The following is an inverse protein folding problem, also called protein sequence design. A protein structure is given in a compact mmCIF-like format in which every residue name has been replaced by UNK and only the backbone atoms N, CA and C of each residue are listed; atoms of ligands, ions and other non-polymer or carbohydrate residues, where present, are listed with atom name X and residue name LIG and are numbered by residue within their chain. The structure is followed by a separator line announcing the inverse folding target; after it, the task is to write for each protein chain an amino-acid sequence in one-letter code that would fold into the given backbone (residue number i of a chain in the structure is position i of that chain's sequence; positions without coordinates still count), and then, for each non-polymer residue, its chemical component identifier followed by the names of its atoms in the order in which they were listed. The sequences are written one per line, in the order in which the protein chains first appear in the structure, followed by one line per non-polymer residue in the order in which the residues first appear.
data_IF_984601536301
#
_entry.id   IF_984601536301
#
_cell.length_a   1.000
_cell.length_b   1.000
_cell.length_c   1.000
_cell.angle_alpha   90.00
_cell.angle_beta   90.00
_cell.angle_gamma   90.00
#
_symmetry.space_group_name_H-M   'P 1'
#
loop_
_entity.id
_entity.type
_entity.pdbx_description
1 polymer ?
#
# COMPACT_ATOMS: atom_id res chain seq x y z
N UNK A 1 27.19 -45.55 -38.92
CA UNK A 1 27.04 -43.87 -38.73
C UNK A 1 26.12 -43.15 -38.72
N UNK A 2 25.17 -43.38 -37.63
CA UNK A 2 23.95 -43.20 -37.54
C UNK A 2 23.75 -41.36 -36.70
N UNK A 3 23.37 -40.47 -37.49
CA UNK A 3 23.52 -39.05 -36.86
C UNK A 3 22.20 -39.08 -36.15
N UNK A 4 21.96 -38.55 -34.83
CA UNK A 4 21.13 -38.38 -33.49
C UNK A 4 20.53 -37.20 -33.50
N UNK A 5 20.00 -36.29 -34.44
CA UNK A 5 19.53 -35.52 -33.96
C UNK A 5 18.85 -35.31 -32.84
N UNK A 6 19.26 -34.38 -31.97
CA UNK A 6 18.99 -34.48 -30.56
C UNK A 6 18.05 -33.17 -30.56
N UNK A 7 16.32 -33.27 -30.83
CA UNK A 7 15.49 -31.59 -30.58
C UNK A 7 15.56 -31.33 -29.49
N UNK A 8 16.16 -30.11 -28.77
CA UNK A 8 16.04 -29.79 -28.03
C UNK A 8 14.87 -28.79 -27.83
N UNK A 9 13.67 -29.50 -27.51
CA UNK A 9 12.22 -28.63 -27.13
C UNK A 9 12.92 -27.15 -25.75
N UNK A 10 13.06 -26.64 -26.46
CA UNK A 10 12.49 -24.87 -25.41
C UNK A 10 11.50 -25.03 -24.48
N UNK A 11 11.53 -25.07 -23.17
CA UNK A 11 10.15 -24.92 -22.85
C UNK A 11 10.22 -23.50 -22.32
N UNK A 12 9.03 -22.62 -23.47
CA UNK A 12 8.84 -21.35 -23.06
C UNK A 12 8.02 -21.22 -21.58
N UNK A 13 8.41 -21.09 -20.82
CA UNK A 13 7.62 -21.04 -19.59
C UNK A 13 7.06 -19.39 -19.80
N UNK A 14 5.81 -19.61 -19.93
CA UNK A 14 5.42 -18.18 -19.76
C UNK A 14 4.94 -17.43 -18.54
N UNK A 15 5.18 -16.12 -18.59
CA UNK A 15 5.73 -15.34 -17.22
C UNK A 15 4.07 -15.72 -16.69
N UNK A 16 3.77 -16.11 -15.50
CA UNK A 16 2.42 -16.59 -14.97
C UNK A 16 2.25 -14.56 -14.72
N UNK A 17 1.03 -14.22 -15.30
CA UNK A 17 0.60 -13.13 -15.06
C UNK A 17 0.30 -12.60 -13.41
N UNK A 18 -0.30 -13.42 -12.62
CA UNK A 18 -0.54 -12.96 -11.67
C UNK A 18 0.63 -12.78 -10.82
N UNK A 19 2.41 -13.89 -11.22
CA UNK A 19 3.85 -13.45 -9.88
C UNK A 19 3.65 -11.71 -10.55
N UNK A 20 3.75 -11.54 -11.95
CA UNK A 20 4.38 -10.49 -12.23
C UNK A 20 3.76 -8.94 -11.39
N UNK A 21 2.36 -9.52 -11.52
CA UNK A 21 1.68 -8.16 -10.40
C UNK A 21 1.67 -7.98 -9.27
N UNK A 22 2.13 -9.08 -8.44
CA UNK A 22 2.60 -9.24 -7.07
C UNK A 22 4.33 -8.69 -6.70
N UNK A 23 4.70 -8.58 -7.74
CA UNK A 23 6.27 -8.57 -7.94
C UNK A 23 6.25 -7.08 -8.31
N UNK A 24 5.32 -6.54 -9.18
CA UNK A 24 4.61 -4.76 -9.05
C UNK A 24 4.85 -4.16 -7.50
N UNK A 25 3.62 -4.80 -7.42
CA UNK A 25 2.95 -4.18 -5.85
C UNK A 25 3.66 -4.15 -4.80
N UNK A 26 4.80 -5.56 -4.67
CA UNK A 26 5.98 -5.12 -3.96
C UNK A 26 6.95 -4.08 -4.07
N UNK A 27 7.58 -3.53 -5.25
CA UNK A 27 7.85 -2.58 -5.67
C UNK A 27 7.38 -1.70 -5.34
N UNK A 28 6.30 -1.59 -5.79
CA UNK A 28 5.75 0.02 -5.11
C UNK A 28 5.49 0.15 -4.06
N UNK A 29 5.18 -1.00 -3.13
CA UNK A 29 4.90 -0.98 -1.86
C UNK A 29 6.46 -0.12 -1.06
N UNK A 30 7.76 -1.03 -1.58
CA UNK A 30 8.92 -1.04 -1.10
C UNK A 30 9.37 0.95 -0.85
N UNK A 31 9.04 1.48 -2.26
CA UNK A 31 9.33 2.37 -3.02
C UNK A 31 8.19 3.88 -1.91
N UNK A 32 6.98 3.41 -1.76
CA UNK A 32 6.29 4.42 -0.94
C UNK A 32 6.64 4.49 0.22
N UNK A 33 7.11 3.18 0.94
CA UNK A 33 7.82 3.02 2.22
C UNK A 33 8.99 3.80 2.39
N UNK A 34 9.65 3.88 1.56
CA UNK A 34 11.04 4.74 1.64
C UNK A 34 10.44 6.03 1.41
N UNK A 35 9.55 6.40 0.55
CA UNK A 35 9.47 8.24 0.60
C UNK A 35 8.51 8.84 1.67
N UNK A 36 7.55 8.09 2.78
CA UNK A 36 7.08 8.22 3.66
C UNK A 36 8.00 8.41 4.66
N UNK A 37 9.32 7.43 4.80
CA UNK A 37 9.75 7.20 6.02
C UNK A 37 10.93 8.45 5.66
N UNK A 38 11.06 9.17 4.81
CA UNK A 38 12.28 10.17 4.61
C UNK A 38 11.18 11.36 4.52
N UNK A 39 10.08 11.04 4.67
CA UNK A 39 9.44 12.82 4.84
C UNK A 39 9.53 13.65 6.00
N UNK A 40 10.36 14.55 6.19
CA UNK A 40 10.57 15.65 7.28
C UNK A 40 9.05 16.27 7.33
N UNK A 41 8.79 15.41 8.94
CA UNK A 41 7.27 16.31 9.23
C UNK A 41 7.73 16.73 10.72
N UNK A 42 7.16 18.13 10.73
CA UNK A 42 7.57 19.01 11.90
C UNK A 42 6.86 18.32 13.61
N UNK A 43 5.83 18.24 13.23
CA UNK A 43 4.95 17.79 14.21
C UNK A 43 5.26 15.89 14.56
N UNK A 44 6.21 15.22 13.83
CA UNK A 44 6.85 13.93 14.47
C UNK A 44 8.73 14.36 15.52
N UNK A 45 8.59 15.86 15.42
CA UNK A 45 10.35 15.86 15.51
C UNK A 45 10.27 16.25 17.16
N UNK A 46 8.87 16.37 17.80
CA UNK A 46 8.81 16.97 19.47
C UNK A 46 7.65 15.89 19.81
N UNK A 47 8.44 14.75 20.16
CA UNK A 47 7.05 13.52 20.48
C UNK A 47 7.26 13.73 22.10
N UNK A 48 7.22 14.45 23.15
CA UNK A 48 7.05 14.18 24.58
C UNK A 48 5.61 13.73 24.65
N UNK A 49 5.41 13.04 25.57
CA UNK A 49 3.89 12.84 26.22
C UNK A 49 3.93 14.49 27.16
N UNK A 50 2.68 14.63 27.08
CA UNK A 50 2.29 15.55 28.11
C UNK A 50 1.59 15.16 29.58
N UNK A 51 2.33 15.93 30.44
CA UNK A 51 1.53 15.46 31.74
C UNK A 51 0.55 14.84 32.28
N UNK A 52 -0.70 15.63 31.76
CA UNK A 52 -2.18 15.95 31.62
C UNK A 52 -2.70 14.00 30.97
N UNK A 53 -1.57 13.90 30.22
CA UNK A 53 -2.37 12.30 29.24
C UNK A 53 -1.38 11.18 29.77
N UNK A 54 -0.45 11.19 30.83
CA UNK A 54 0.36 10.00 31.30
C UNK A 54 -0.46 8.76 31.70
N UNK A 55 -1.59 8.92 32.09
CA UNK A 55 -2.45 7.85 32.56
C UNK A 55 -3.16 7.35 31.60
N UNK A 56 -3.57 7.71 30.29
CA UNK A 56 -4.10 7.25 28.98
C UNK A 56 -3.49 6.04 28.37
N UNK A 57 -4.34 5.03 28.10
CA UNK A 57 -3.61 3.70 27.70
C UNK A 57 -2.73 3.89 26.28
N UNK A 58 -2.81 4.71 25.75
CA UNK A 58 -2.28 5.38 24.47
C UNK A 58 -2.41 6.79 24.30
N UNK A 59 -1.26 7.22 23.45
CA UNK A 59 -1.24 8.84 23.19
C UNK A 59 -0.76 8.78 21.96
N UNK A 60 -1.72 9.59 21.01
CA UNK A 60 -1.25 9.98 19.64
C UNK A 60 -0.08 11.46 19.95
N UNK A 61 1.15 11.48 19.21
CA UNK A 61 1.55 12.26 19.49
C UNK A 61 1.89 13.59 18.62
N UNK A 62 1.75 12.47 17.98
CA UNK A 62 1.74 13.50 16.66
C UNK A 62 0.82 12.54 14.70
N UNK A 63 0.61 13.44 14.55
CA UNK A 63 -0.88 12.73 13.32
C UNK A 63 -0.41 13.73 12.38
N UNK A 64 -0.22 13.36 10.55
CA UNK A 64 0.04 14.57 9.29
C UNK A 64 -1.40 13.45 8.22
N UNK A 65 -1.66 14.00 7.85
CA UNK A 65 -2.98 13.58 6.43
C UNK A 65 -2.21 14.59 5.31
N UNK A 66 -2.26 13.95 4.23
CA UNK A 66 -1.96 14.55 2.84
C UNK A 66 -2.96 14.14 1.97
N UNK A 67 -3.68 14.47 0.93
CA UNK A 67 -4.59 14.47 0.49
C UNK A 67 -4.30 15.05 -0.96
N UNK A 68 -3.95 14.05 -1.89
CA UNK A 68 -3.70 14.98 -3.74
C UNK A 68 -4.32 14.20 -4.53
N UNK A 69 -5.31 15.22 -5.23
CA UNK A 69 -5.96 14.35 -6.41
C UNK A 69 -5.43 14.69 -7.89
N UNK A 70 -5.04 14.06 -8.98
CA UNK A 70 -4.64 14.61 -10.25
C UNK A 70 -5.26 14.37 -11.24
N UNK A 71 -5.37 15.29 -12.12
CA UNK A 71 -6.37 14.78 -13.31
C UNK A 71 -5.76 14.38 -14.57
N UNK A 72 -5.65 12.83 -15.49
CA UNK A 72 -4.84 13.72 -16.65
C UNK A 72 -5.99 13.50 -17.63
N UNK A 73 -5.68 14.31 -18.71
CA UNK A 73 -6.48 13.92 -20.05
C UNK A 73 -5.87 13.35 -21.12
N UNK A 74 -5.97 12.29 -22.18
CA UNK A 74 -5.17 11.83 -23.26
C UNK A 74 -6.48 11.58 -24.29
N UNK A 75 -5.68 12.32 -25.43
CA UNK A 75 -6.75 12.16 -26.30
C UNK A 75 -6.10 10.94 -27.45
N UNK A 76 -6.76 10.05 -27.01
CA UNK A 76 -6.55 8.62 -28.29
C UNK A 76 -7.15 9.13 -29.47
N UNK A 77 -6.31 9.10 -30.39
CA UNK A 77 -6.44 9.28 -31.83
C UNK A 77 -6.55 7.73 -32.83
N UNK A 78 -7.99 6.88 -32.55
CA UNK A 78 -8.08 5.56 -33.10
C UNK A 78 -7.10 5.71 -34.01
N UNK A 79 -6.11 4.29 -34.12
CA UNK A 79 -5.44 4.32 -35.58
C UNK A 79 -6.75 3.86 -36.79
N UNK A 80 -5.48 4.49 -38.23
CA UNK A 80 -6.17 4.44 -39.04
C UNK A 80 -7.24 3.35 -39.91
N UNK A 81 -8.21 4.66 -40.29
CA UNK A 81 -9.33 3.23 -40.89
C UNK A 81 -10.79 3.38 -39.98
N UNK A 82 -11.30 5.10 -40.08
CA UNK A 82 -12.52 5.37 -39.59
C UNK A 82 -12.74 5.03 -37.83
N UNK A 83 -11.50 5.29 -37.52
CA UNK A 83 -11.55 5.10 -35.71
C UNK A 83 -12.22 6.05 -35.02
N UNK A 84 -12.98 5.66 -34.30
CA UNK A 84 -13.56 6.72 -33.12
C UNK A 84 -12.20 7.32 -32.53
N UNK A 85 -12.43 8.45 -32.17
CA UNK A 85 -12.11 9.54 -31.11
C UNK A 85 -12.63 9.19 -29.79
N UNK A 86 -11.75 8.77 -29.04
CA UNK A 86 -11.90 8.66 -27.52
C UNK A 86 -11.33 9.09 -26.44
N UNK A 87 -11.78 10.26 -25.45
CA UNK A 87 -10.87 10.68 -24.75
C UNK A 87 -10.88 10.02 -23.52
N UNK A 88 -9.40 9.44 -22.67
CA UNK A 88 -9.40 8.64 -21.90
C UNK A 88 -9.06 10.00 -20.83
N UNK A 89 -10.09 9.39 -19.52
CA UNK A 89 -9.79 10.71 -18.29
C UNK A 89 -9.42 9.78 -16.84
N UNK A 90 -8.39 9.92 -16.44
CA UNK A 90 -7.84 9.37 -15.74
C UNK A 90 -7.54 10.40 -14.19
N UNK A 91 -8.29 9.79 -12.67
CA UNK A 91 -8.03 10.10 -12.23
C UNK A 91 -7.00 9.88 -10.83
N UNK A 92 -6.14 10.34 -10.57
CA UNK A 92 -5.44 9.84 -9.28
C UNK A 92 -5.54 10.43 -8.21
N UNK A 93 -5.74 9.95 -7.05
CA UNK A 93 -6.33 9.77 -5.96
C UNK A 93 -4.89 9.25 -4.53
N UNK A 94 -3.82 9.98 -4.34
CA UNK A 94 -2.76 9.56 -3.14
C UNK A 94 -3.42 10.21 -2.01
N UNK A 95 -3.72 9.48 -0.56
CA UNK A 95 -3.99 9.49 0.13
C UNK A 95 -3.26 8.84 1.37
N UNK A 96 -2.61 9.72 2.45
CA UNK A 96 -1.47 9.50 3.13
C UNK A 96 -2.09 10.01 4.52
N UNK A 97 -2.01 8.63 5.58
CA UNK A 97 -2.45 9.08 6.53
C UNK A 97 -0.88 8.24 7.74
N UNK A 98 -0.53 9.27 8.65
CA UNK A 98 0.64 9.01 9.47
C UNK A 98 0.36 9.17 10.95
N UNK A 99 0.81 8.61 11.53
CA UNK A 99 -0.02 8.81 13.25
C UNK A 99 1.55 8.30 14.16
N UNK A 100 1.64 9.14 15.11
CA UNK A 100 3.19 8.27 15.95
C UNK A 100 2.46 8.47 17.18
N UNK A 101 2.17 6.72 17.72
CA UNK A 101 1.49 6.60 19.10
C UNK A 101 2.28 6.30 20.19
N UNK A 102 2.27 6.95 21.49
CA UNK A 102 2.97 6.16 22.61
C UNK A 102 2.45 5.23 23.27
N UNK A 103 2.55 3.67 23.52
CA UNK A 103 1.82 2.85 24.35
C UNK A 103 2.24 2.56 25.86
N UNK A 104 1.57 3.25 26.42
CA UNK A 104 1.33 3.32 27.94
C UNK A 104 1.11 2.04 29.24
N UNK A 105 0.10 0.92 28.29
CA UNK A 105 -0.02 -0.50 28.77
C UNK A 105 -0.68 -1.34 28.19
N UNK A 106 -1.38 -2.26 28.40
CA UNK A 106 -1.63 -3.24 28.24
C UNK A 106 -2.60 -3.15 27.16
N UNK A 107 -4.03 -2.58 27.38
CA UNK A 107 -4.79 -2.56 26.30
C UNK A 107 -4.66 -1.53 25.17
N UNK A 108 -3.26 -0.43 25.20
CA UNK A 108 -3.14 0.29 23.97
C UNK A 108 -2.10 -0.95 23.31
N UNK A 109 -1.32 -1.96 23.96
CA UNK A 109 -0.43 -2.79 23.13
C UNK A 109 -1.66 -3.97 22.56
N UNK A 110 -2.29 -4.22 23.15
CA UNK A 110 -3.23 -5.58 22.36
C UNK A 110 -3.56 -4.50 21.27
N UNK A 111 -3.88 -3.24 21.52
CA UNK A 111 -4.65 -3.12 20.27
C UNK A 111 -3.91 -2.49 18.75
N UNK A 112 -2.26 -2.10 19.29
CA UNK A 112 -1.54 -1.66 17.98
C UNK A 112 -0.81 -3.11 18.05
N UNK A 113 -0.91 -4.08 18.46
CA UNK A 113 -0.24 -5.68 18.11
C UNK A 113 -0.64 -6.18 16.88
N UNK A 114 -1.54 -5.79 16.47
CA UNK A 114 -1.92 -6.31 14.88
C UNK A 114 -3.45 -5.24 14.17
N UNK A 115 -3.00 -5.54 12.60
CA UNK A 115 -3.49 -4.36 11.98
C UNK A 115 -3.73 -4.64 10.58
N UNK A 116 -5.21 -4.61 10.29
CA UNK A 116 -5.81 -4.81 8.71
C UNK A 116 -6.06 -3.89 7.88
N UNK A 117 -5.40 -4.48 6.91
CA UNK A 117 -5.12 -3.91 5.35
C UNK A 117 -5.65 -4.44 4.20
N UNK A 118 -6.10 -3.66 3.17
CA UNK A 118 -6.00 -4.08 1.60
C UNK A 118 -5.06 -3.70 0.66
N UNK A 119 -4.24 -4.98 0.45
CA UNK A 119 -3.10 -4.61 -0.40
C UNK A 119 -3.38 -3.94 -1.64
N UNK A 120 -4.77 -4.76 -2.60
CA UNK A 120 -4.83 -4.22 -3.62
C UNK A 120 -6.06 -4.68 -4.06
N UNK A 121 -6.59 -3.99 -4.76
CA UNK A 121 -8.24 -4.36 -5.51
C UNK A 121 -7.99 -3.85 -6.99
N UNK A 122 -8.49 -4.71 -7.84
CA UNK A 122 -8.31 -4.30 -8.96
C UNK A 122 -9.71 -4.59 -10.24
N UNK A 123 -10.78 -3.61 -10.25
CA UNK A 123 -12.02 -3.55 -10.70
C UNK A 123 -11.82 -3.33 -12.46
N UNK A 124 -12.31 -4.06 -13.24
CA UNK A 124 -12.28 -3.86 -14.70
C UNK A 124 -13.81 -4.23 -15.21
N UNK A 125 -13.54 -2.92 -15.90
CA UNK A 125 -15.49 -2.56 -16.93
C UNK A 125 -15.10 -2.39 -18.23
N UNK A 126 -15.55 -2.54 -19.16
CA UNK A 126 -15.89 -1.75 -20.21
C UNK A 126 -15.79 -0.26 -20.39
N UNK A 127 -16.07 0.62 -19.39
CA UNK A 127 -16.44 1.84 -19.15
C UNK A 127 -15.24 2.52 -18.36
N UNK A 128 -14.77 1.68 -17.10
CA UNK A 128 -13.64 2.39 -16.45
C UNK A 128 -12.84 0.82 -15.80
N UNK A 129 -11.71 1.73 -15.70
CA UNK A 129 -10.56 0.50 -14.63
C UNK A 129 -10.22 1.01 -13.33
N UNK A 130 -10.65 0.57 -12.53
CA UNK A 130 -10.27 1.08 -11.08
C UNK A 130 -9.09 0.36 -10.72
N UNK A 131 -8.45 0.83 -10.08
CA UNK A 131 -7.01 -0.15 -9.42
C UNK A 131 -6.37 0.69 -7.91
N UNK A 132 -6.52 0.03 -7.08
CA UNK A 132 -6.47 0.42 -5.37
C UNK A 132 -5.77 -0.13 -5.49
N UNK A 133 -4.91 0.58 -4.30
CA UNK A 133 -3.62 -0.20 -3.46
C UNK A 133 -3.26 0.70 -2.08
N UNK A 134 -3.27 -0.18 -1.24
CA UNK A 134 -2.88 0.53 -0.24
C UNK A 134 -1.76 -0.21 0.43
N UNK A 135 -0.72 0.38 1.10
CA UNK A 135 0.54 0.44 1.76
C UNK A 135 0.20 0.59 2.79
N UNK A 136 0.48 -0.19 4.03
CA UNK A 136 0.92 0.32 5.57
C UNK A 136 2.73 0.11 5.48
N UNK A 137 3.06 0.91 6.47
CA UNK A 137 4.41 0.88 7.17
C UNK A 137 3.99 0.57 8.77
N UNK A 138 4.84 0.34 9.34
CA UNK A 138 5.05 0.36 10.70
C UNK A 138 6.78 0.35 11.28
N UNK A 139 6.63 1.22 12.44
CA UNK A 139 8.27 1.01 13.03
C UNK A 139 8.08 1.07 14.22
N UNK A 140 8.53 0.05 15.31
CA UNK A 140 8.67 0.85 16.59
C UNK A 140 9.67 1.44 16.97
N UNK A 141 9.62 2.08 17.64
CA UNK A 141 10.57 3.33 18.24
C UNK A 141 10.99 3.28 19.78
N UNK A 142 11.76 2.34 19.83
CA UNK A 142 11.99 1.96 21.66
C UNK A 142 12.40 3.20 22.75
N UNK A 143 12.30 3.30 23.46
CA UNK A 143 12.83 4.33 24.67
C UNK A 143 14.21 4.79 24.59
N UNK A 144 14.86 4.06 24.05
CA UNK A 144 16.68 4.60 24.01
C UNK A 144 17.01 4.45 22.51
N UNK A 145 15.51 5.17 21.85
CA UNK A 145 15.95 5.49 20.36
C UNK A 145 15.76 4.67 18.95
N UNK A 146 15.96 3.40 19.39
CA UNK A 146 16.03 2.60 18.41
C UNK A 146 15.36 1.93 17.59
N UNK A 147 15.48 2.23 16.43
CA UNK A 147 13.74 1.77 15.38
C UNK A 147 13.45 0.89 14.74
N UNK A 148 13.17 0.00 14.69
CA UNK A 148 13.05 -1.25 14.11
C UNK A 148 11.49 -1.05 12.71
N UNK A 149 11.89 -1.10 11.62
CA UNK A 149 11.09 -1.48 10.68
C UNK A 149 10.48 -3.10 11.12
N UNK A 150 8.64 -3.14 10.78
CA UNK A 150 7.98 -4.00 10.64
C UNK A 150 8.18 -4.94 9.47
N UNK A 151 8.80 -5.88 9.17
CA UNK A 151 8.63 -6.51 7.28
C UNK A 151 7.10 -7.16 7.20
N UNK A 152 6.52 -6.32 6.03
CA UNK A 152 5.33 -6.67 5.87
C UNK A 152 5.02 -8.38 5.49
N UNK A 153 6.21 -8.62 4.64
CA UNK A 153 6.33 -9.73 4.06
C UNK A 153 6.54 -10.76 4.94
N UNK A 154 7.29 -10.91 5.94
CA UNK A 154 7.31 -12.04 6.86
C UNK A 154 6.39 -12.10 7.97
N UNK A 155 5.07 -10.52 8.40
CA UNK A 155 3.95 -11.00 9.21
C UNK A 155 2.88 -10.63 9.09
N UNK A 156 2.85 -10.82 7.71
CA UNK A 156 1.46 -11.18 7.07
C UNK A 156 0.73 -12.51 6.65
N UNK A 157 -0.31 -12.29 7.11
CA UNK A 157 -0.74 -13.76 7.25
C UNK A 157 -2.53 -13.34 6.43
N UNK A 158 -2.62 -14.08 5.37
CA UNK A 158 -3.87 -14.08 4.53
C UNK A 158 -5.05 -14.00 5.10
N UNK A 159 -6.20 -13.76 5.44
CA UNK A 159 -7.13 -14.38 5.51
C UNK A 159 -8.25 -14.89 4.37
N UNK A 160 -8.43 -16.04 4.64
CA UNK A 160 -9.23 -16.79 3.14
C UNK A 160 -10.40 -16.13 3.16
N UNK A 161 -10.99 -15.11 2.37
CA UNK A 161 -11.96 -14.68 1.93
C UNK A 161 -12.51 -15.63 0.91
N UNK A 162 -14.10 -15.79 1.06
CA UNK A 162 -15.03 -15.95 -0.42
C UNK A 162 -15.05 -15.59 -1.32
N UNK A 163 -14.55 -16.22 -2.51
CA UNK A 163 -14.25 -15.33 -3.94
C UNK A 163 -14.82 -14.62 -4.65
N UNK A 164 -15.64 -13.57 -3.39
CA UNK A 164 -16.08 -12.31 -3.85
C UNK A 164 -15.81 -11.13 -2.78
N UNK A 165 -15.18 -11.65 -1.48
CA UNK A 165 -14.64 -10.82 -0.47
C UNK A 165 -13.35 -10.42 -0.57
N UNK A 166 -13.64 -9.19 -0.32
CA UNK A 166 -11.91 -8.04 -0.55
C UNK A 166 -11.52 -8.73 0.80
N UNK A 167 -10.20 -9.39 -0.17
CA UNK A 167 -8.94 -10.20 0.98
C UNK A 167 -8.28 -9.08 2.25
N UNK A 168 -8.69 -9.35 3.47
CA UNK A 168 -7.88 -8.24 3.99
C UNK A 168 -6.76 -9.38 4.16
N UNK A 169 -5.80 -8.53 4.51
CA UNK A 169 -4.43 -9.04 4.91
C UNK A 169 -4.01 -8.74 6.62
N UNK A 170 -3.94 -9.39 7.39
CA UNK A 170 -3.07 -9.07 8.84
C UNK A 170 -1.94 -9.11 9.12
N UNK A 171 -1.12 -7.76 9.75
CA UNK A 171 -0.10 -7.41 9.82
C UNK A 171 0.24 -7.71 11.51
N UNK A 172 0.58 -8.41 11.98
CA UNK A 172 1.58 -8.97 13.53
C UNK A 172 2.36 -7.57 13.47
N UNK A 173 2.78 -7.45 14.47
CA UNK A 173 3.56 -5.85 15.17
C UNK A 173 4.22 -6.51 16.19
N UNK A 174 5.33 -7.70 15.73
CA UNK A 174 6.51 -8.25 17.29
C UNK A 174 7.03 -7.72 17.67
N UNK A 175 7.34 -8.26 18.72
CA UNK A 175 7.66 -7.18 19.52
C UNK A 175 7.75 -5.75 20.40
N UNK A 176 6.48 -5.30 20.00
CA UNK A 176 6.35 -4.45 20.69
C UNK A 176 5.40 -4.15 22.02
N UNK A 177 5.99 -3.40 22.90
CA UNK A 177 6.31 -3.22 24.33
C UNK A 177 5.98 -1.82 24.88
N UNK A 178 5.17 -2.01 26.16
CA UNK A 178 4.84 -1.08 26.66
C UNK A 178 6.29 0.18 27.30
N UNK A 179 5.89 1.41 27.01
CA UNK A 179 6.88 2.28 26.56
C UNK A 179 7.44 2.56 25.30
N UNK A 180 6.93 1.46 24.62
CA UNK A 180 7.69 2.04 23.52
C UNK A 180 6.52 3.00 22.49
N UNK A 181 6.98 3.60 21.22
CA UNK A 181 6.68 4.28 20.29
C UNK A 181 5.96 3.42 18.89
N UNK A 182 4.96 3.43 18.59
CA UNK A 182 4.23 3.02 17.05
C UNK A 182 4.44 4.00 16.23
N UNK A 183 4.92 4.37 15.22
CA UNK A 183 5.30 5.04 14.10
C UNK A 183 4.17 4.29 12.77
N UNK A 184 3.21 4.47 12.48
CA UNK A 184 2.44 3.98 11.51
C UNK A 184 1.89 4.91 10.66
N UNK A 185 1.70 4.16 9.04
CA UNK A 185 0.97 5.40 8.22
C UNK A 185 0.04 3.94 6.80
N UNK A 186 -0.38 4.83 7.01
CA UNK A 186 -1.36 3.89 5.69
C UNK A 186 -1.36 5.22 4.70
N UNK A 187 -0.67 4.41 3.10
CA UNK A 187 -1.19 5.35 2.22
C UNK A 187 -1.83 4.37 1.16
N UNK A 188 -2.74 5.04 0.55
CA UNK A 188 -4.40 4.75 -0.13
C UNK A 188 -3.30 5.27 -1.76
N UNK A 189 -3.24 4.22 -2.78
CA UNK A 189 -3.75 5.32 -4.27
C UNK A 189 -4.77 4.27 -4.34
N UNK A 190 -5.49 5.38 -5.21
CA UNK A 190 -6.47 4.92 -6.57
C UNK A 190 -6.36 5.44 -7.84
N UNK A 191 -6.43 5.00 -8.88
CA UNK A 191 -6.56 5.23 -10.03
C UNK A 191 -8.13 4.78 -10.76
N UNK A 192 -8.62 5.66 -10.71
CA UNK A 192 -10.06 5.50 -11.72
C UNK A 192 -9.70 5.99 -13.37
N UNK A 193 -9.98 5.45 -14.12
CA UNK A 193 -9.60 5.22 -15.88
C UNK A 193 -11.28 5.34 -16.32
N UNK A 194 -11.54 6.42 -17.23
CA UNK A 194 -12.95 6.38 -17.85
C UNK A 194 -12.58 6.71 -18.90
N UNK A 195 -12.99 5.43 -19.93
CA UNK A 195 -13.43 5.20 -21.34
C UNK A 195 -14.83 6.09 -21.91
N UNK A 196 -14.50 7.45 -21.91
CA UNK A 196 -15.57 7.62 -22.60
C UNK A 196 -15.95 7.64 -23.90
N UNK A 197 -16.04 6.81 -24.49
CA UNK A 197 -16.76 6.70 -26.15
C UNK A 197 -17.55 7.56 -26.41
N UNK A 198 -17.21 9.40 -26.61
CA UNK A 198 -18.13 10.45 -27.17
C UNK A 198 -18.13 10.33 -28.69
N UNK A 199 -19.34 9.94 -29.20
CA UNK A 199 -19.59 10.36 -30.86
C UNK A 199 -19.29 11.89 -30.63
N UNK A 200 -18.46 12.15 -31.37
CA UNK A 200 -18.44 13.76 -32.26
C UNK A 200 -19.95 13.85 -33.10
#
# INVERSE_FOLDING_TARGET
MLFLMGVLALLLTTPNANADDKEKYKLFAEETRKEVWALKLPEFTNTAVQDKYKDESAVILAAHSRLEITKKTRFNVGAFLGGFHYIDREVNCRDLYRMLVQINDKAALKEFSEFDYKAEIRKKDWRYDENYQQVLGVRIIKPDGTVNEISTDEYMTATEGKKDQEQLQKLAVPGLEIGDKIDIFFFNYTSLENHNLDPF
#
